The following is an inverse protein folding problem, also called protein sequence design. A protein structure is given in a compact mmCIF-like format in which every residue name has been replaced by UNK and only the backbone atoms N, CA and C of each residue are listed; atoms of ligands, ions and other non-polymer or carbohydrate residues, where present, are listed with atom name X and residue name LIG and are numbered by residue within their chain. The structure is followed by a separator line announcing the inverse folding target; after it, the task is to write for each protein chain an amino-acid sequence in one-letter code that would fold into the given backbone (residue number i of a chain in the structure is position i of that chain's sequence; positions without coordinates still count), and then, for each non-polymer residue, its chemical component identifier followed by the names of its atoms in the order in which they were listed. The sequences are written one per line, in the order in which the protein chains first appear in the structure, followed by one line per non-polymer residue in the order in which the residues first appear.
data_IF_768666250565
#
_entry.id   IF_768666250565
#
_cell.length_a   1.000
_cell.length_b   1.000
_cell.length_c   1.000
_cell.angle_alpha   90.00
_cell.angle_beta   90.00
_cell.angle_gamma   90.00
#
_symmetry.space_group_name_H-M   'P 1'
#
loop_
_entity.id
_entity.type
_entity.pdbx_description
1 polymer ?
#
# COMPACT_ATOMS: atom_id res chain seq x y z
N UNK A 1 -1.01 -5.93 -10.98
CA UNK A 1 -2.19 -4.63 -12.08
C UNK A 1 -3.66 -4.40 -10.56
N UNK A 2 -3.96 -4.86 -9.73
CA UNK A 2 -4.89 -4.27 -8.61
C UNK A 2 -4.34 -3.13 -7.87
N UNK A 3 -2.85 -3.31 -7.72
CA UNK A 3 -2.46 -2.06 -7.06
C UNK A 3 -2.50 -0.70 -7.95
N UNK A 4 -1.88 -1.00 -8.79
CA UNK A 4 -1.87 0.41 -9.81
C UNK A 4 -3.23 0.74 -9.88
N UNK A 5 -4.76 0.01 -10.69
CA UNK A 5 -5.59 1.14 -10.26
C UNK A 5 -6.09 2.18 -9.11
N UNK A 6 -6.11 1.18 -7.98
CA UNK A 6 -6.04 1.77 -6.83
C UNK A 6 -4.99 3.05 -6.18
N UNK A 7 -3.89 2.79 -6.80
CA UNK A 7 -2.51 4.10 -6.51
C UNK A 7 -2.82 5.08 -7.59
N UNK A 8 -3.21 4.47 -8.66
CA UNK A 8 -3.55 5.87 -9.96
C UNK A 8 -4.41 7.13 -8.90
N UNK A 9 -5.76 6.00 -8.71
CA UNK A 9 -6.90 6.88 -8.04
C UNK A 9 -6.74 8.05 -7.03
N UNK A 10 -5.98 7.41 -6.20
CA UNK A 10 -5.26 7.78 -4.81
C UNK A 10 -4.22 9.29 -5.57
N UNK A 11 -3.63 9.06 -6.33
CA UNK A 11 -2.65 10.19 -6.83
C UNK A 11 -3.28 11.24 -7.86
N UNK A 12 -4.02 10.70 -8.88
CA UNK A 12 -5.16 11.72 -9.32
C UNK A 12 -6.13 12.53 -8.42
N UNK A 13 -6.39 12.17 -7.37
CA UNK A 13 -7.33 12.74 -6.11
C UNK A 13 -6.77 13.83 -5.36
N UNK A 14 -5.05 13.38 -5.33
CA UNK A 14 -3.66 13.92 -4.21
C UNK A 14 -2.81 15.24 -4.55
N UNK A 15 -2.60 14.77 -6.47
CA UNK A 15 -1.38 15.99 -6.49
C UNK A 15 -1.76 16.47 -7.81
N UNK A 16 -1.10 17.03 -8.14
CA UNK A 16 -1.76 18.36 -9.24
C UNK A 16 -1.10 17.29 -10.65
N UNK A 17 -2.42 18.20 -11.37
CA UNK A 17 -2.60 16.93 -12.70
C UNK A 17 -1.34 17.02 -13.33
N UNK A 18 -0.11 17.85 -13.87
CA UNK A 18 0.66 18.13 -14.44
C UNK A 18 1.73 16.94 -14.24
N UNK A 19 2.29 16.51 -12.86
CA UNK A 19 3.21 15.81 -12.12
C UNK A 19 2.51 14.58 -11.74
N UNK A 20 0.97 14.22 -12.05
CA UNK A 20 0.27 13.28 -11.08
C UNK A 20 0.73 12.32 -12.44
N UNK A 21 0.22 13.04 -13.60
CA UNK A 21 0.25 11.77 -15.04
C UNK A 21 1.29 11.15 -15.61
N UNK A 22 2.90 11.84 -15.30
CA UNK A 22 4.24 11.45 -15.60
C UNK A 22 4.06 9.92 -14.39
N UNK A 23 3.69 10.29 -12.70
CA UNK A 23 4.20 10.09 -11.71
C UNK A 23 3.25 8.59 -11.76
N UNK A 24 2.10 8.68 -12.67
CA UNK A 24 1.34 7.12 -12.79
C UNK A 24 1.34 6.50 -14.13
N UNK A 25 2.19 7.17 -14.99
CA UNK A 25 2.99 6.42 -16.28
C UNK A 25 4.00 5.55 -15.58
N UNK A 26 5.08 6.14 -14.71
CA UNK A 26 6.60 5.84 -14.50
C UNK A 26 5.82 4.52 -12.96
N UNK A 27 4.49 4.43 -12.82
CA UNK A 27 4.13 3.96 -11.40
C UNK A 27 3.31 2.44 -12.96
N UNK A 28 3.11 2.86 -13.95
CA UNK A 28 2.58 2.05 -14.70
C UNK A 28 3.64 1.14 -15.09
N UNK A 29 4.73 1.56 -15.54
CA UNK A 29 5.90 0.78 -15.96
C UNK A 29 6.33 -0.08 -14.89
N UNK A 30 6.85 0.76 -13.94
CA UNK A 30 7.57 -0.55 -12.84
C UNK A 30 6.65 -1.37 -12.10
N UNK A 31 5.64 -1.46 -12.03
CA UNK A 31 4.44 -2.32 -11.56
C UNK A 31 4.26 -3.04 -12.50
N UNK A 32 4.74 -3.56 -14.11
CA UNK A 32 4.65 -3.94 -15.25
C UNK A 32 5.81 -5.39 -15.24
N UNK A 33 6.87 -4.64 -15.13
CA UNK A 33 7.90 -4.86 -15.48
C UNK A 33 8.52 -6.19 -14.02
N UNK A 34 7.56 -6.71 -13.33
CA UNK A 34 7.60 -7.62 -12.11
C UNK A 34 8.48 -9.00 -12.82
N UNK A 35 9.38 -8.89 -14.30
CA UNK A 35 9.90 -10.89 -14.41
C UNK A 35 11.40 -10.69 -13.77
N UNK A 36 11.69 -12.05 -12.78
CA UNK A 36 12.57 -12.46 -12.45
C UNK A 36 13.01 -13.64 -12.94
N UNK A 37 14.24 -13.88 -12.76
CA UNK A 37 15.20 -15.14 -13.70
C UNK A 37 15.07 -16.19 -12.05
N UNK A 38 15.28 -17.44 -12.34
CA UNK A 38 14.97 -18.30 -11.29
C UNK A 38 15.77 -19.80 -12.12
N UNK A 39 16.62 -20.47 -11.77
CA UNK A 39 17.21 -21.64 -12.47
C UNK A 39 17.01 -21.46 -14.23
N UNK A 40 17.40 -20.50 -14.73
CA UNK A 40 17.15 -20.33 -16.14
C UNK A 40 16.07 -20.27 -17.06
N UNK A 41 14.53 -19.99 -15.72
CA UNK A 41 13.81 -19.78 -16.23
C UNK A 41 13.48 -18.28 -16.00
N UNK A 42 12.10 -17.94 -16.97
CA UNK A 42 12.09 -16.53 -16.91
C UNK A 42 10.60 -16.01 -15.73
N UNK A 43 10.13 -15.61 -15.09
CA UNK A 43 8.63 -15.98 -14.58
C UNK A 43 8.25 -14.20 -14.33
N UNK A 44 7.04 -13.74 -14.52
CA UNK A 44 6.68 -13.01 -14.05
C UNK A 44 5.59 -12.94 -13.37
N UNK A 45 5.65 -12.00 -12.18
CA UNK A 45 4.78 -11.73 -10.56
C UNK A 45 3.64 -10.97 -11.27
N UNK A 46 2.16 -12.22 -11.39
CA UNK A 46 1.42 -11.31 -11.75
C UNK A 46 0.65 -10.96 -10.52
N UNK A 47 0.61 -11.29 -9.29
CA UNK A 47 0.05 -11.08 -8.11
C UNK A 47 1.43 -10.14 -7.16
N UNK A 48 0.49 -8.61 -6.74
CA UNK A 48 1.54 -7.82 -5.78
C UNK A 48 2.39 -6.65 -6.47
N UNK A 49 3.29 -6.18 -5.40
CA UNK A 49 3.79 -5.47 -5.94
C UNK A 49 5.39 -5.95 -6.48
N UNK A 50 5.58 -5.85 -7.47
CA UNK A 50 6.83 -6.73 -7.98
C UNK A 50 8.30 -6.19 -6.88
N UNK A 51 8.96 -7.32 -7.07
CA UNK A 51 10.22 -7.18 -5.58
C UNK A 51 11.47 -6.59 -6.36
N UNK A 52 12.42 -5.77 -6.28
CA UNK A 52 13.57 -5.73 -6.47
C UNK A 52 13.96 -4.33 -7.68
N UNK A 53 12.88 -3.24 -7.69
CA UNK A 53 13.12 -2.10 -8.33
C UNK A 53 13.49 -1.38 -7.00
N UNK A 54 14.27 -0.09 -6.98
CA UNK A 54 15.07 0.77 -5.96
C UNK A 54 13.66 1.75 -5.79
N UNK A 55 12.43 1.75 -6.38
CA UNK A 55 11.26 2.70 -6.35
C UNK A 55 10.16 1.67 -5.46
N UNK A 56 10.22 0.60 -5.51
CA UNK A 56 9.43 -0.16 -4.78
C UNK A 56 8.88 0.21 -3.65
N UNK A 57 9.97 -0.34 -2.53
CA UNK A 57 9.86 0.12 -1.04
C UNK A 57 9.11 1.57 -1.06
N UNK A 58 9.40 2.68 -1.69
CA UNK A 58 8.45 3.82 -1.42
C UNK A 58 6.59 3.81 -2.09
N UNK A 59 6.95 2.75 -3.23
CA UNK A 59 5.85 2.47 -3.90
C UNK A 59 4.94 1.46 -2.98
N UNK A 60 5.22 0.53 -2.40
CA UNK A 60 4.12 -0.16 -1.14
C UNK A 60 4.02 0.74 -0.49
N UNK A 61 5.04 1.70 -0.20
CA UNK A 61 4.73 2.76 1.18
C UNK A 61 3.44 3.33 1.08
N UNK A 62 3.82 4.05 0.13
CA UNK A 62 2.11 4.81 -0.78
C UNK A 62 0.96 3.81 -0.47
N UNK A 63 1.15 2.52 -1.06
CA UNK A 63 0.06 1.89 -0.94
C UNK A 63 -0.38 1.88 -0.09
N UNK A 64 0.43 0.98 1.07
CA UNK A 64 -0.43 0.93 2.79
C UNK A 64 -1.20 2.19 3.28
N UNK A 65 -0.05 3.40 3.16
CA UNK A 65 -0.88 4.55 3.23
C UNK A 65 -1.92 5.33 2.46
N UNK A 66 -2.54 4.88 1.53
CA UNK A 66 -4.17 4.80 0.69
C UNK A 66 -5.16 4.10 1.87
N UNK A 67 -4.31 3.37 2.11
CA UNK A 67 -5.76 2.13 3.02
C UNK A 67 -5.78 2.77 4.60
N UNK A 68 -4.31 3.62 4.99
CA UNK A 68 -4.14 3.93 6.10
C UNK A 68 -5.09 5.25 5.98
N UNK A 69 -4.94 6.49 5.40
CA UNK A 69 -5.66 7.54 5.28
C UNK A 69 -7.29 7.23 4.63
N UNK A 70 -7.66 6.17 4.16
CA UNK A 70 -8.53 6.52 3.60
C UNK A 70 -10.08 5.41 4.47
N UNK A 71 -9.17 3.86 5.18
CA UNK A 71 -9.92 3.33 5.86
C UNK A 71 -9.42 3.25 7.46
N UNK A 72 -8.24 2.91 7.99
CA UNK A 72 -7.45 3.28 9.31
C UNK A 72 -8.43 4.09 10.22
N UNK A 73 -7.31 5.34 9.76
CA UNK A 73 -7.61 6.83 10.66
C UNK A 73 -9.33 6.87 10.71
N UNK A 74 -10.27 6.92 9.74
CA UNK A 74 -11.38 6.83 10.08
C UNK A 74 -12.03 5.99 10.74
N UNK A 75 -11.35 4.66 10.95
CA UNK A 75 -12.20 3.44 11.81
C UNK A 75 -11.57 3.68 13.47
N UNK A 76 -10.08 4.16 13.24
CA UNK A 76 -9.62 4.59 14.46
C UNK A 76 -9.73 5.61 15.44
N UNK A 77 -10.08 6.69 14.78
CA UNK A 77 -10.17 7.92 15.43
C UNK A 77 -9.75 8.44 16.51
N UNK A 78 -10.47 9.43 17.55
CA UNK A 78 -10.26 9.53 19.03
C UNK A 78 -10.02 8.30 19.60
N UNK A 79 -9.47 7.04 19.22
CA UNK A 79 -9.06 5.94 19.69
C UNK A 79 -7.66 5.71 19.87
N UNK A 80 -7.30 6.27 19.05
CA UNK A 80 -5.77 6.28 18.26
C UNK A 80 -4.94 7.11 18.85
N UNK A 81 -3.64 6.53 20.04
CA UNK A 81 -2.53 7.41 20.86
C UNK A 81 -1.71 7.84 19.26
N UNK A 82 -1.21 5.99 19.10
CA UNK A 82 -0.40 6.16 17.95
C UNK A 82 -0.05 5.22 16.75
N UNK A 83 0.11 5.36 16.07
CA UNK A 83 0.11 4.82 14.63
C UNK A 83 1.65 5.15 14.05
N UNK A 84 2.52 3.73 14.18
CA UNK A 84 3.84 4.00 13.44
C UNK A 84 4.19 2.66 12.53
N UNK A 85 4.39 2.99 11.38
CA UNK A 85 4.70 1.62 10.49
C UNK A 85 6.31 1.73 9.93
N UNK A 86 6.78 0.80 9.60
CA UNK A 86 8.04 0.60 9.17
C UNK A 86 7.72 -0.55 8.21
N UNK A 87 7.95 -0.72 7.05
CA UNK A 87 7.55 -1.09 5.90
C UNK A 87 6.10 -1.90 6.07
N UNK A 88 6.12 -2.98 6.89
CA UNK A 88 5.34 -4.36 6.86
C UNK A 88 5.15 -4.40 8.20
N UNK A 89 5.74 -3.69 9.14
CA UNK A 89 5.43 -3.65 10.55
C UNK A 89 5.00 -2.48 10.78
N UNK A 90 3.92 -2.47 12.03
CA UNK A 90 3.12 -1.62 12.38
C UNK A 90 3.37 -1.93 13.91
N UNK A 91 3.52 -0.86 14.81
CA UNK A 91 3.30 -0.13 15.95
C UNK A 91 1.72 0.35 16.27
N UNK A 92 0.77 -0.24 17.10
CA UNK A 92 -0.19 0.91 16.87
C UNK A 92 -0.36 0.71 18.77
N UNK A 93 -0.89 1.93 19.10
CA UNK A 93 -1.07 2.16 20.42
C UNK A 93 -2.71 2.60 20.58
N UNK A 94 -3.30 1.81 21.32
CA UNK A 94 -5.17 2.41 21.09
C UNK A 94 -5.36 2.80 22.55
N UNK A 95 -6.56 3.77 23.12
CA UNK A 95 -7.18 3.41 24.38
C UNK A 95 -8.13 2.40 24.65
N UNK A 96 -7.96 1.96 25.68
CA UNK A 96 -8.40 0.59 26.76
C UNK A 96 -9.64 0.17 26.04
N UNK A 97 -10.73 1.45 25.54
CA UNK A 97 -11.97 1.34 25.27
C UNK A 97 -12.12 0.93 24.36
N UNK A 98 -10.58 0.76 23.14
CA UNK A 98 -10.77 0.54 21.46
C UNK A 98 -10.14 -1.04 21.42
N UNK A 99 -10.31 -2.05 22.75
CA UNK A 99 -9.81 -3.05 22.17
C UNK A 99 -11.01 -3.83 21.01
N UNK A 100 -11.89 -3.49 20.94
CA UNK A 100 -13.67 -4.22 19.81
C UNK A 100 -12.87 -3.37 18.29
N UNK A 101 -11.69 -2.51 18.26
CA UNK A 101 -11.27 -1.57 17.23
C UNK A 101 -9.91 -2.71 16.47
N UNK A 102 -9.79 -3.34 17.45
CA UNK A 102 -8.35 -3.99 16.81
C UNK A 102 -8.71 -5.35 15.93
N UNK A 103 -9.87 -5.74 16.22
CA UNK A 103 -10.34 -7.06 15.10
C UNK A 103 -10.92 -5.95 13.89
N UNK A 104 -11.35 -5.03 13.88
CA UNK A 104 -11.61 -4.23 12.31
C UNK A 104 -10.30 -3.84 11.69
N UNK A 105 -9.62 -3.45 12.14
CA UNK A 105 -8.19 -2.80 12.20
C UNK A 105 -7.42 -4.14 11.22
N UNK A 106 -7.61 -5.15 12.12
CA UNK A 106 -6.49 -6.22 11.43
C UNK A 106 -7.48 -6.89 9.99
N UNK A 107 -9.03 -6.89 10.45
CA UNK A 107 -9.56 -7.58 8.89
C UNK A 107 -9.64 -6.15 8.12
N UNK A 108 -9.31 -4.60 7.90
CA UNK A 108 -9.23 -4.38 6.76
C UNK A 108 -7.61 -4.49 6.12
N UNK A 109 -6.62 -4.43 7.21
CA UNK A 109 -5.39 -4.92 6.69
C UNK A 109 -5.30 -5.71 6.07
N UNK A 110 -5.53 -7.10 6.86
CA UNK A 110 -5.47 -8.43 5.82
C UNK A 110 -6.41 -8.50 4.46
N UNK A 111 -7.27 -7.35 4.61
CA UNK A 111 -8.32 -7.48 2.88
C UNK A 111 -7.09 -6.67 2.03
N UNK A 112 -5.83 -6.40 2.41
CA UNK A 112 -5.23 -5.63 1.27
C UNK A 112 -4.41 -6.58 0.31
N UNK A 113 -4.91 -6.76 -1.08
CA UNK A 113 -4.57 -7.95 -1.93
C UNK A 113 -3.27 -7.54 -2.30
N UNK A 114 -2.64 -6.33 -2.34
CA UNK A 114 -1.33 -6.01 -2.93
C UNK A 114 -0.19 -6.21 -1.87
N UNK A 115 -0.17 -6.81 -0.49
CA UNK A 115 0.79 -6.91 0.42
C UNK A 115 0.75 -8.57 0.28
N UNK A 116 0.13 -9.30 -0.20
CA UNK A 116 0.60 -10.80 -0.17
C UNK A 116 1.09 -11.66 -1.47
#
# INVERSE_FOLDING_TARGET
MEAYKEIKKYILEHFVPIHGGLFVEALRLILSTGYFEFYDKLYIQTNGIPIGDPAVPSIATLYVAYYESTKLYPLLKSNLILYKRYLDDALVILKDNGRFLEKKMLAILNSISGLK
#
